data_IF_503868117775
#
_entry.id   IF_503868117775
#
_cell.length_a   1.000
_cell.length_b   1.000
_cell.length_c   1.000
_cell.angle_alpha   90.00
_cell.angle_beta   90.00
_cell.angle_gamma   90.00
#
_symmetry.space_group_name_H-M   'P 1'
#
loop_
_entity.id
_entity.type
_entity.pdbx_description
1 polymer ?
#
# COMPACT_ATOMS: atom_id res chain seq x y z
N UNK A 1 14.88 -26.89 0.36
CA UNK A 1 16.21 -25.98 -0.22
C UNK A 1 15.77 -24.38 0.52
N UNK A 2 16.99 -24.19 0.97
CA UNK A 2 17.87 -23.13 2.49
C UNK A 2 17.02 -21.56 1.39
N UNK A 3 16.50 -21.11 2.37
CA UNK A 3 15.70 -19.53 1.82
C UNK A 3 16.61 -18.47 2.66
N UNK A 4 17.32 -16.93 2.06
CA UNK A 4 16.07 -16.75 0.90
C UNK A 4 16.83 -17.31 -0.56
N UNK A 5 15.77 -17.18 -1.49
CA UNK A 5 16.63 -18.01 -2.48
C UNK A 5 16.91 -16.24 -3.56
N UNK A 6 18.46 -16.19 -4.06
CA UNK A 6 19.05 -14.86 -4.34
C UNK A 6 18.69 -15.17 -6.27
N UNK A 7 18.23 -13.83 -6.04
CA UNK A 7 17.82 -13.65 -7.75
C UNK A 7 18.34 -12.40 -8.43
N UNK A 8 19.01 -13.04 -9.60
CA UNK A 8 19.62 -11.89 -10.75
C UNK A 8 19.33 -11.72 -11.88
N UNK A 9 17.84 -11.92 -11.97
CA UNK A 9 16.85 -12.07 -13.12
C UNK A 9 16.85 -10.35 -13.01
N UNK A 10 16.81 -9.62 -14.41
CA UNK A 10 16.22 -7.72 -14.22
C UNK A 10 14.72 -8.01 -14.23
N UNK A 11 14.02 -7.37 -13.48
CA UNK A 11 12.47 -7.93 -13.26
C UNK A 11 12.23 -6.10 -13.53
N UNK A 12 11.59 -5.69 -14.10
CA UNK A 12 10.42 -4.54 -14.34
C UNK A 12 9.32 -4.43 -13.29
N UNK A 13 9.19 -3.88 -12.61
CA UNK A 13 8.44 -3.14 -11.60
C UNK A 13 8.01 -2.13 -11.33
N UNK A 14 6.61 -1.21 -11.30
CA UNK A 14 6.30 -0.17 -10.75
C UNK A 14 5.92 0.17 -9.08
N UNK A 15 6.65 1.36 -8.77
CA UNK A 15 6.34 1.29 -7.14
C UNK A 15 5.18 2.07 -6.99
N UNK A 16 3.79 1.47 -6.60
CA UNK A 16 2.83 2.21 -6.22
C UNK A 16 3.19 2.71 -5.07
N UNK A 17 3.90 2.57 -3.71
CA UNK A 17 3.99 3.07 -2.26
C UNK A 17 5.14 2.36 -1.79
N UNK A 18 5.52 3.13 -0.89
CA UNK A 18 6.36 2.86 -0.03
C UNK A 18 6.34 3.29 1.60
N UNK A 19 6.53 2.82 2.17
CA UNK A 19 6.36 3.69 3.79
C UNK A 19 7.52 2.93 4.90
N UNK A 20 8.20 4.14 5.75
CA UNK A 20 8.88 3.15 7.51
C UNK A 20 8.44 2.58 7.94
N UNK A 21 8.74 1.39 7.99
CA UNK A 21 7.97 0.11 9.35
C UNK A 21 8.77 0.74 10.59
N UNK A 22 7.89 1.02 11.43
CA UNK A 22 8.66 1.49 13.04
C UNK A 22 8.40 0.75 14.18
N UNK A 23 9.28 0.65 15.22
CA UNK A 23 9.13 -0.40 16.23
C UNK A 23 9.09 0.56 17.31
N UNK A 24 7.79 0.53 17.57
CA UNK A 24 6.59 1.46 18.40
C UNK A 24 7.16 0.79 19.91
N UNK A 25 7.63 -0.05 20.18
CA UNK A 25 8.43 -0.89 21.39
C UNK A 25 9.42 -0.36 21.81
N UNK A 26 10.50 -0.02 20.46
CA UNK A 26 11.71 0.36 20.40
C UNK A 26 11.73 2.28 20.36
N UNK A 27 10.76 2.68 21.07
CA UNK A 27 11.07 4.40 20.53
C UNK A 27 10.74 4.85 19.60
N UNK A 28 10.12 3.98 18.41
CA UNK A 28 9.74 4.46 17.49
C UNK A 28 11.17 4.22 16.40
N UNK A 29 12.55 3.26 17.05
CA UNK A 29 13.72 2.59 15.66
C UNK A 29 12.77 2.26 14.16
N UNK A 30 13.57 2.68 13.15
CA UNK A 30 13.36 2.40 11.65
C UNK A 30 13.87 0.76 12.03
N UNK A 31 12.77 -0.28 11.33
CA UNK A 31 13.09 -1.30 11.44
C UNK A 31 13.51 -1.60 9.65
N UNK A 32 12.81 -1.19 8.30
CA UNK A 32 12.64 -1.09 7.30
C UNK A 32 12.11 0.24 6.25
N UNK A 33 12.10 -0.31 5.59
CA UNK A 33 11.02 0.54 4.09
C UNK A 33 10.09 -0.81 3.86
N UNK A 34 9.15 -0.32 3.99
CA UNK A 34 8.39 -1.59 3.24
C UNK A 34 7.92 -0.73 1.86
N UNK A 35 7.88 -1.38 0.80
CA UNK A 35 7.12 -0.94 -0.37
C UNK A 35 6.19 -1.70 -0.99
N UNK A 36 5.70 -1.63 -1.78
CA UNK A 36 4.44 -2.25 -2.68
C UNK A 36 4.24 -2.01 -4.45
N UNK A 37 4.71 -3.38 -4.91
CA UNK A 37 5.64 -3.28 -6.45
C UNK A 37 4.34 -3.37 -7.22
N UNK A 38 4.27 -3.26 -8.52
CA UNK A 38 3.10 -3.90 -9.56
C UNK A 38 3.83 -4.29 -9.95
N UNK A 39 3.81 -5.86 -11.11
CA UNK A 39 4.25 -6.24 -12.22
C UNK A 39 3.17 -6.96 -13.11
N UNK A 40 3.86 -7.17 -14.33
CA UNK A 40 3.17 -7.80 -15.17
C UNK A 40 3.61 -9.11 -15.11
N UNK A 41 3.53 -10.19 -14.53
CA UNK A 41 3.40 -11.33 -14.16
C UNK A 41 3.28 -12.66 -15.41
N UNK A 42 4.04 -12.32 -16.01
CA UNK A 42 3.84 -13.89 -17.54
C UNK A 42 4.01 -15.06 -17.12
N UNK A 43 4.32 -15.23 -15.65
CA UNK A 43 4.87 -16.97 -15.50
C UNK A 43 4.39 -18.45 -14.91
N UNK A 44 3.02 -18.06 -14.58
CA UNK A 44 2.10 -18.98 -14.35
C UNK A 44 0.62 -19.36 -15.20
N UNK A 45 0.25 -18.48 -15.49
CA UNK A 45 -0.80 -18.54 -16.17
C UNK A 45 -1.20 -17.62 -17.53
N UNK A 46 -1.96 -17.76 -18.36
CA UNK A 46 -2.30 -17.24 -19.51
C UNK A 46 -3.61 -16.18 -19.20
N UNK A 47 -3.25 -15.50 -18.22
CA UNK A 47 -4.70 -14.11 -17.67
C UNK A 47 -3.74 -13.02 -17.64
N UNK A 48 -4.16 -12.30 -18.01
CA UNK A 48 -3.59 -10.51 -17.77
C UNK A 48 -4.08 -10.73 -15.88
N UNK A 49 -2.98 -11.10 -15.34
CA UNK A 49 -3.15 -11.27 -13.73
C UNK A 49 -1.92 -10.23 -13.40
N UNK A 50 -2.20 -8.87 -13.10
CA UNK A 50 -1.62 -8.01 -12.81
C UNK A 50 -1.05 -8.12 -10.94
N UNK A 51 0.06 -8.38 -10.60
CA UNK A 51 0.52 -8.76 -9.34
C UNK A 51 1.08 -8.07 -8.85
N UNK A 52 0.49 -7.97 -7.17
CA UNK A 52 0.93 -7.02 -6.79
C UNK A 52 1.74 -8.12 -5.53
N UNK A 53 3.55 -7.19 -5.18
CA UNK A 53 4.41 -8.18 -4.72
C UNK A 53 4.82 -6.54 -3.85
N UNK A 54 5.29 -7.43 -2.49
CA UNK A 54 6.12 -6.61 -1.27
C UNK A 54 6.97 -6.81 -1.45
N UNK A 55 7.55 -5.37 -1.47
CA UNK A 55 9.00 -4.88 -1.15
C UNK A 55 9.61 -5.17 0.01
N UNK A 56 11.00 -5.00 0.57
CA UNK A 56 11.78 -4.73 2.10
C UNK A 56 12.87 -4.21 1.91
N UNK A 57 13.48 -3.68 2.54
CA UNK A 57 15.02 -3.16 2.50
C UNK A 57 15.16 -2.88 4.46
N UNK A 58 15.82 -3.02 4.44
CA UNK A 58 16.52 -3.45 5.99
C UNK A 58 16.89 -1.31 6.45
N UNK A 59 16.42 -1.21 7.53
CA UNK A 59 17.25 0.08 7.99
C UNK A 59 18.98 0.21 7.41
N UNK A 60 19.11 -0.86 7.72
CA UNK A 60 20.93 -0.84 7.73
C UNK A 60 21.17 -0.69 5.96
N UNK A 61 20.21 -0.80 4.69
CA UNK A 61 20.53 -0.68 3.61
C UNK A 61 19.33 0.51 2.93
N UNK A 62 18.84 1.04 3.85
CA UNK A 62 17.86 2.11 3.55
C UNK A 62 18.65 3.50 2.69
N UNK A 63 19.16 4.04 3.69
CA UNK A 63 20.21 5.08 3.11
C UNK A 63 20.65 5.16 1.25
N UNK A 64 20.82 4.02 0.84
CA UNK A 64 20.50 3.75 -0.30
C UNK A 64 20.18 3.91 -1.53
N UNK A 65 18.98 3.38 -1.23
CA UNK A 65 17.82 3.43 -1.64
C UNK A 65 16.95 4.37 -1.35
N UNK A 66 16.68 4.73 -0.56
CA UNK A 66 15.47 5.79 0.04
C UNK A 66 14.90 7.22 -0.54
N UNK A 67 16.10 7.44 -1.34
CA UNK A 67 16.25 8.73 -2.29
C UNK A 67 16.11 8.90 -3.66
N UNK A 68 16.27 7.19 -3.98
CA UNK A 68 16.19 7.17 -5.54
C UNK A 68 14.75 6.60 -5.63
N UNK A 69 13.74 5.75 -4.70
CA UNK A 69 12.37 5.85 -4.46
C UNK A 69 11.27 7.10 -4.48
N UNK A 70 10.65 6.59 -5.76
CA UNK A 70 9.93 7.63 -6.19
C UNK A 70 8.12 6.66 -6.40
N UNK A 71 7.73 7.00 -5.82
CA UNK A 71 5.94 6.65 -6.06
C UNK A 71 5.72 7.01 -7.67
N UNK A 72 4.93 6.14 -7.88
CA UNK A 72 4.20 5.86 -9.46
C UNK A 72 5.10 5.45 -10.46
N UNK A 73 6.99 5.71 -9.85
CA UNK A 73 7.68 5.47 -11.00
C UNK A 73 8.09 3.69 -11.43
N UNK A 74 8.31 3.63 -12.94
CA UNK A 74 8.93 2.61 -13.06
C UNK A 74 10.48 2.19 -12.75
N UNK A 75 10.84 0.54 -12.02
CA UNK A 75 12.25 0.78 -11.57
C UNK A 75 12.31 -0.80 -13.01
N UNK A 76 13.96 -0.87 -13.03
CA UNK A 76 14.33 -1.95 -13.40
C UNK A 76 15.36 -2.23 -12.09
N UNK A 77 15.07 -3.90 -11.60
CA UNK A 77 15.14 -4.71 -9.92
C UNK A 77 15.90 -5.80 -10.76
N UNK A 78 17.44 -6.07 -9.88
CA UNK A 78 18.34 -6.94 -9.60
C UNK A 78 18.89 -7.03 -8.69
N UNK A 79 19.59 -8.45 -8.42
CA UNK A 79 20.51 -8.77 -7.55
C UNK A 79 19.68 -8.84 -6.17
N UNK A 80 18.52 -8.97 -5.94
CA UNK A 80 17.55 -8.93 -5.00
C UNK A 80 17.32 -10.36 -4.51
N UNK A 81 17.23 -10.35 -3.25
CA UNK A 81 16.12 -11.53 -2.25
C UNK A 81 14.80 -11.88 -2.64
N UNK A 82 14.55 -12.97 -2.92
CA UNK A 82 12.84 -13.40 -2.81
C UNK A 82 12.99 -14.47 -1.56
N UNK A 83 12.04 -14.14 -0.33
CA UNK A 83 11.70 -14.57 0.61
C UNK A 83 9.88 -15.01 0.75
N UNK A 84 9.90 -15.19 1.54
CA UNK A 84 8.39 -15.61 1.66
C UNK A 84 8.10 -14.77 2.58
N UNK A 85 6.55 -14.35 2.35
CA UNK A 85 5.87 -12.87 2.68
C UNK A 85 5.34 -12.71 4.19
N UNK A 86 5.54 -11.84 4.92
CA UNK A 86 4.94 -11.93 6.34
C UNK A 86 3.35 -11.92 6.19
N UNK A 87 3.50 -12.87 7.16
CA UNK A 87 1.46 -13.13 7.14
C UNK A 87 0.57 -12.16 7.98
N UNK A 88 1.45 -11.34 8.53
CA UNK A 88 1.19 -10.29 9.74
C UNK A 88 0.87 -8.99 9.47
N UNK A 89 0.69 -8.99 8.37
CA UNK A 89 0.78 -7.56 7.69
C UNK A 89 1.00 -7.46 5.79
N UNK A 90 -0.83 -8.04 5.31
CA UNK A 90 -0.46 -8.31 4.26
C UNK A 90 -1.21 -7.67 3.39
N UNK A 91 -0.57 -6.84 2.57
CA UNK A 91 -0.70 -5.95 1.85
C UNK A 91 -1.10 -6.22 0.40
N UNK A 92 -0.51 -7.86 -0.24
CA UNK A 92 -0.37 -8.51 -1.18
C UNK A 92 -0.65 -9.89 -1.05
N UNK A 93 -1.26 -10.56 -1.94
CA UNK A 93 -1.48 -12.22 -2.03
C UNK A 93 -0.70 -12.88 -2.03
N UNK A 94 0.87 -12.40 -2.86
CA UNK A 94 1.88 -13.15 -3.42
C UNK A 94 2.31 -13.94 -1.95
N UNK A 95 2.74 -15.04 -2.54
CA UNK A 95 3.30 -15.87 -1.06
C UNK A 95 4.85 -15.86 -1.02
N UNK A 96 5.35 -14.64 -1.79
CA UNK A 96 6.72 -14.44 -1.77
C UNK A 96 6.70 -12.72 -1.77
N UNK A 97 8.02 -12.36 -1.33
CA UNK A 97 8.24 -10.93 -1.12
C UNK A 97 9.64 -10.56 -1.36
N UNK A 98 9.82 -9.30 -2.11
CA UNK A 98 11.10 -9.06 -2.82
C UNK A 98 12.48 -8.59 -1.14
N UNK A 99 13.28 -8.81 -1.25
CA UNK A 99 13.85 -8.23 0.26
C UNK A 99 15.51 -8.13 -0.55
N UNK A 100 15.58 -6.67 -0.47
CA UNK A 100 16.63 -5.56 -0.85
C UNK A 100 17.89 -5.96 0.15
N UNK A 101 19.25 -6.75 -0.42
CA UNK A 101 19.95 -6.40 0.03
C UNK A 101 21.20 -5.95 -0.78
N UNK A 102 22.70 -5.92 -0.08
CA UNK A 102 23.48 -4.81 -0.83
C UNK A 102 24.16 -5.18 -2.47
N UNK A 103 23.74 -6.56 -2.70
CA UNK A 103 23.79 -6.81 -4.44
C UNK A 103 22.86 -6.25 -5.08
N UNK A 104 21.39 -5.47 -4.44
CA UNK A 104 20.40 -5.62 -5.22
C UNK A 104 20.65 -3.87 -5.97
N UNK A 105 20.47 -4.01 -6.98
CA UNK A 105 20.17 -2.88 -8.02
C UNK A 105 19.03 -2.38 -8.26
N UNK A 106 18.73 -1.00 -8.38
CA UNK A 106 17.47 -0.45 -8.31
C UNK A 106 17.80 1.03 -9.51
N UNK A 107 17.33 0.65 -10.67
CA UNK A 107 17.19 1.67 -12.09
C UNK A 107 15.77 2.38 -12.50
N UNK A 108 16.02 3.74 -12.21
CA UNK A 108 14.56 4.26 -12.42
C UNK A 108 14.45 3.97 -14.22
N UNK A 109 13.36 4.23 -14.96
CA UNK A 109 13.20 3.68 -16.42
C UNK A 109 12.02 4.40 -16.57
N UNK A 110 12.42 5.23 -18.12
CA UNK A 110 10.93 6.30 -18.75
C UNK A 110 10.34 5.21 -18.73
N UNK A 111 10.03 3.98 -18.99
CA UNK A 111 8.74 3.94 -19.80
C UNK A 111 9.10 2.37 -20.40
N UNK A 112 8.34 1.69 -19.85
CA UNK A 112 8.20 -0.01 -20.30
C UNK A 112 7.63 -0.31 -21.42
N UNK A 113 8.06 -1.49 -22.30
CA UNK A 113 7.52 -2.21 -23.01
C UNK A 113 6.01 -2.59 -23.19
N UNK A 114 5.98 -2.85 -21.45
CA UNK A 114 4.77 -3.66 -21.07
C UNK A 114 4.24 -2.74 -20.93
N UNK A 115 2.39 -2.77 -20.67
CA UNK A 115 1.70 -2.50 -20.06
C UNK A 115 1.42 -2.22 -18.94
N UNK A 116 2.40 -1.80 -17.55
CA UNK A 116 2.04 -2.24 -16.29
C UNK A 116 1.20 -0.97 -15.69
N UNK A 117 0.51 -1.42 -14.84
CA UNK A 117 -0.55 -0.31 -14.15
C UNK A 117 0.07 0.65 -13.29
N UNK A 118 -0.04 1.76 -13.92
CA UNK A 118 0.13 3.24 -12.47
C UNK A 118 -0.50 3.05 -11.45
N UNK A 119 -2.06 2.07 -11.07
CA UNK A 119 -2.22 2.14 -9.83
C UNK A 119 -2.76 0.81 -10.04
N UNK A 120 -3.39 0.21 -8.64
CA UNK A 120 -3.71 -1.20 -8.94
C UNK A 120 -4.51 -0.96 -7.31
N UNK A 121 -5.75 -1.31 -7.44
CA UNK A 121 -7.19 -1.19 -6.49
C UNK A 121 -7.66 -2.43 -6.13
N UNK A 122 -7.36 -2.91 -4.72
CA UNK A 122 -8.20 -4.37 -4.26
C UNK A 122 -9.27 -4.07 -3.81
N UNK A 123 -10.57 -4.17 -4.59
CA UNK A 123 -11.71 -3.62 -3.77
C UNK A 123 -12.03 -4.38 -2.70
N UNK A 124 -12.30 -4.88 -1.68
CA UNK A 124 -13.04 -5.73 -0.89
C UNK A 124 -14.27 -5.40 -0.57
N UNK A 125 -14.97 -6.77 -0.94
CA UNK A 125 -16.90 -6.61 -0.51
C UNK A 125 -16.72 -6.17 0.97
N UNK A 126 -18.10 -5.47 1.81
CA UNK A 126 -18.19 -5.14 3.02
C UNK A 126 -18.01 -6.54 4.03
N UNK A 127 -18.80 -7.16 3.47
CA UNK A 127 -18.41 -8.84 4.21
C UNK A 127 -17.37 -9.10 4.57
N UNK A 128 -16.71 -9.12 3.50
CA UNK A 128 -15.05 -9.24 3.88
C UNK A 128 -14.17 -8.34 4.50
N UNK A 129 -14.77 -6.95 4.87
CA UNK A 129 -13.98 -6.17 5.45
C UNK A 129 -14.16 -6.38 7.16
N UNK A 130 -15.47 -7.51 7.48
CA UNK A 130 -15.89 -7.63 8.27
C UNK A 130 -15.13 -8.41 9.20
N UNK A 131 -14.87 -9.72 8.19
CA UNK A 131 -13.46 -10.65 8.85
C UNK A 131 -12.09 -10.00 9.34
N UNK A 132 -11.63 -8.85 8.97
CA UNK A 132 -10.34 -8.11 9.61
C UNK A 132 -10.72 -7.11 10.86
N UNK A 133 -11.58 -7.02 10.87
CA UNK A 133 -11.78 -6.06 12.32
C UNK A 133 -10.80 -6.14 13.59
N UNK A 134 -10.53 -5.06 14.17
CA UNK A 134 -9.30 -5.53 14.81
C UNK A 134 -7.86 -6.46 15.05
N UNK A 135 -7.83 -6.36 13.56
CA UNK A 135 -6.90 -7.91 13.57
C UNK A 135 -5.86 -7.17 12.58
N UNK A 136 -5.49 -6.06 12.32
CA UNK A 136 -4.33 -5.45 11.80
C UNK A 136 -3.94 -6.19 10.37
N UNK A 137 -4.76 -7.28 10.19
CA UNK A 137 -3.69 -8.43 8.95
C UNK A 137 -3.93 -8.07 7.69
N UNK A 138 -5.07 -6.93 7.31
CA UNK A 138 -5.26 -6.86 5.98
C UNK A 138 -6.06 -5.31 5.88
N UNK A 139 -5.10 -5.04 4.66
CA UNK A 139 -5.78 -3.37 4.56
C UNK A 139 -6.19 -3.07 3.51
N UNK A 140 -8.17 -3.08 3.28
CA UNK A 140 -8.70 -2.76 1.87
C UNK A 140 -8.26 -1.29 1.25
N UNK A 141 -8.82 -1.33 0.22
CA UNK A 141 -9.35 0.04 -0.83
C UNK A 141 -10.38 0.02 -1.18
N UNK A 142 -11.51 1.65 -1.01
CA UNK A 142 -12.68 1.58 -0.49
C UNK A 142 -12.88 3.27 -1.14
N UNK A 143 -14.25 3.01 -2.37
CA UNK A 143 -14.60 4.20 -3.20
C UNK A 143 -16.00 4.88 -2.78
N UNK A 144 -15.65 6.08 -2.30
CA UNK A 144 -17.13 6.38 -1.82
C UNK A 144 -17.17 8.46 -1.95
N UNK A 145 -18.44 8.64 -0.80
CA UNK A 145 -18.47 10.21 -1.11
C UNK A 145 -18.93 11.11 -0.05
N UNK A 146 -19.10 11.76 0.20
CA UNK A 146 -18.95 13.10 1.29
C UNK A 146 -19.77 13.10 2.40
N UNK A 147 -19.20 14.23 3.99
CA UNK A 147 -18.74 15.21 4.59
C UNK A 147 -18.37 15.62 5.85
N UNK A 148 -17.62 16.25 5.99
CA UNK A 148 -16.90 16.81 6.85
C UNK A 148 -16.72 18.29 8.06
N UNK A 149 -16.30 17.99 9.15
CA UNK A 149 -16.06 19.27 9.90
C UNK A 149 -14.06 19.32 10.36
N UNK A 150 -13.49 19.84 10.35
CA UNK A 150 -12.15 20.38 11.88
C UNK A 150 -11.14 19.67 11.31
N UNK A 151 -9.99 20.37 11.22
CA UNK A 151 -8.75 20.95 10.78
C UNK A 151 -7.48 19.65 11.84
N UNK A 152 -7.61 18.88 12.54
CA UNK A 152 -6.73 17.93 13.46
C UNK A 152 -7.06 16.52 13.06
N UNK A 153 -8.45 15.84 12.93
CA UNK A 153 -8.58 14.73 12.87
C UNK A 153 -9.92 15.17 11.31
N UNK A 154 -9.75 14.67 10.59
CA UNK A 154 -11.29 14.51 9.31
C UNK A 154 -11.82 12.80 9.63
N UNK A 155 -12.49 13.15 10.27
CA UNK A 155 -13.63 11.92 10.28
C UNK A 155 -14.91 12.05 9.04
N UNK A 156 -14.66 11.05 7.84
CA UNK A 156 -15.23 11.08 7.01
C UNK A 156 -16.17 10.05 7.48
N UNK A 157 -18.03 10.42 7.48
CA UNK A 157 -18.85 9.39 7.19
C UNK A 157 -19.06 8.93 6.12
N UNK A 158 -19.27 7.70 5.62
CA UNK A 158 -19.27 7.27 3.93
C UNK A 158 -20.27 6.36 3.76
N UNK A 159 -20.65 6.58 2.82
CA UNK A 159 -21.61 5.31 2.25
C UNK A 159 -21.59 5.04 0.99
N UNK A 160 -21.58 3.15 1.99
CA UNK A 160 -20.73 2.34 0.79
C UNK A 160 -22.09 2.04 -0.14
N UNK A 161 -21.52 1.37 -1.53
CA UNK A 161 -22.68 0.93 -2.30
C UNK A 161 -23.31 -0.28 -1.83
N UNK A 162 -23.45 -0.95 -1.01
CA UNK A 162 -24.46 -2.14 -0.44
C UNK A 162 -25.21 -1.49 0.87
N UNK A 163 -24.96 -0.15 0.99
CA UNK A 163 -26.03 0.72 1.63
C UNK A 163 -25.58 0.98 2.81
N UNK A 164 -24.69 0.37 3.79
CA UNK A 164 -24.39 0.92 4.68
C UNK A 164 -22.99 1.88 4.90
N UNK A 165 -23.02 3.01 6.22
CA UNK A 165 -22.31 3.83 6.65
C UNK A 165 -20.95 3.43 7.16
N UNK A 166 -20.00 3.98 7.10
CA UNK A 166 -18.52 3.79 7.46
C UNK A 166 -17.99 4.80 8.13
N UNK A 167 -17.26 4.84 8.71
CA UNK A 167 -16.43 6.15 9.43
C UNK A 167 -15.23 6.06 8.72
N UNK A 168 -14.62 7.16 8.54
CA UNK A 168 -13.14 7.06 7.91
C UNK A 168 -12.06 8.23 8.27
N UNK A 169 -11.14 7.96 9.39
CA UNK A 169 -10.33 8.98 9.97
C UNK A 169 -9.14 9.26 9.42
N UNK A 170 -8.93 10.40 9.11
CA UNK A 170 -7.33 10.56 8.80
C UNK A 170 -6.85 11.85 9.22
N UNK A 171 -5.65 12.10 10.10
CA UNK A 171 -4.90 12.63 10.80
C UNK A 171 -3.63 13.64 10.00
N UNK A 172 -3.20 14.45 10.91
CA UNK A 172 -2.28 15.50 11.03
C UNK A 172 -2.21 16.03 9.10
N UNK A 173 -1.16 15.98 8.50
CA UNK A 173 -0.42 16.69 7.18
C UNK A 173 -1.60 16.18 5.98
N UNK A 174 -2.11 15.03 6.44
CA UNK A 174 -2.90 14.11 5.78
C UNK A 174 -4.24 14.72 5.83
N UNK A 175 -5.01 14.74 6.79
CA UNK A 175 -6.03 15.01 7.25
C UNK A 175 -6.55 16.97 6.15
N UNK A 176 -5.30 17.52 6.47
CA UNK A 176 -5.41 18.85 5.89
C UNK A 176 -5.20 19.34 4.59
N UNK A 177 -4.07 18.42 3.79
CA UNK A 177 -4.30 17.78 2.09
C UNK A 177 -5.26 17.63 1.86
N UNK A 178 -6.25 16.37 2.80
CA UNK A 178 -7.47 16.51 2.19
C UNK A 178 -8.83 17.62 2.11
N UNK A 179 -8.46 17.81 3.40
CA UNK A 179 -9.64 19.09 3.43
C UNK A 179 -9.35 20.15 2.27
N UNK A 180 -7.79 20.41 2.15
CA UNK A 180 -7.93 21.74 1.36
C UNK A 180 -8.13 21.11 -0.24
N UNK A 181 -7.60 20.05 -0.71
CA UNK A 181 -8.19 19.64 -1.80
C UNK A 181 -9.58 19.06 -2.27
N UNK A 182 -10.51 18.92 -0.80
CA UNK A 182 -11.93 18.69 -0.69
C UNK A 182 -12.28 20.36 -0.76
N UNK A 183 -12.11 21.23 -0.07
CA UNK A 183 -12.94 22.15 -0.67
C UNK A 183 -12.31 22.82 -2.13
N UNK A 184 -11.54 22.88 -2.59
CA UNK A 184 -11.26 23.03 -4.31
C UNK A 184 -12.36 22.70 -4.95
N UNK A 185 -12.91 21.64 -4.97
CA UNK A 185 -13.61 21.17 -5.65
C UNK A 185 -15.45 21.44 -5.59
N UNK A 186 -15.96 22.16 -4.69
CA UNK A 186 -16.72 23.37 -4.67
C UNK A 186 -18.17 21.94 -4.16
N UNK A 187 -19.31 22.20 -4.72
CA UNK A 187 -20.56 21.45 -4.17
C UNK A 187 -20.73 20.17 -4.91
N UNK A 188 -20.12 19.33 -6.08
CA UNK A 188 -20.04 18.47 -6.96
C UNK A 188 -19.89 17.20 -5.96
N UNK A 189 -20.62 16.45 -6.11
CA UNK A 189 -20.56 14.84 -5.70
C UNK A 189 -19.06 13.83 -5.77
N UNK A 190 -18.54 13.67 -5.02
CA UNK A 190 -17.53 13.68 -4.91
C UNK A 190 -16.93 11.85 -4.63
N UNK A 191 -16.10 11.24 -5.44
CA UNK A 191 -15.65 9.92 -5.27
C UNK A 191 -13.93 10.01 -4.66
N UNK A 192 -13.81 9.28 -3.47
CA UNK A 192 -12.88 9.62 -2.58
C UNK A 192 -12.36 8.24 -2.59
N UNK A 193 -11.43 7.20 -2.98
CA UNK A 193 -10.66 6.09 -2.74
C UNK A 193 -9.74 6.26 -1.26
N UNK A 194 -10.03 5.61 -0.63
CA UNK A 194 -9.24 5.75 0.34
C UNK A 194 -8.46 3.77 0.21
N UNK A 195 -7.13 3.69 0.48
CA UNK A 195 -6.54 2.61 -0.09
C UNK A 195 -5.41 2.05 1.42
N UNK A 196 -5.24 0.76 1.23
CA UNK A 196 -4.77 0.33 2.67
C UNK A 196 -5.35 0.92 3.99
N UNK A 197 -6.46 0.70 4.45
CA UNK A 197 -7.47 1.40 5.71
C UNK A 197 -7.06 0.29 6.44
N UNK A 198 -6.82 0.51 8.10
CA UNK A 198 -7.01 -0.32 8.88
C UNK A 198 -8.70 -0.49 9.30
N UNK A 199 -8.82 -1.78 9.64
CA UNK A 199 -10.79 -1.97 9.73
C UNK A 199 -10.20 -2.00 11.48
N UNK A 200 -11.11 -1.36 12.16
CA UNK A 200 -11.30 -1.29 13.75
C UNK A 200 -12.31 -0.50 14.06
N UNK A 201 -12.87 -1.13 15.51
CA UNK A 201 -14.10 -1.23 15.83
C UNK A 201 -13.44 -0.23 17.28
N UNK A 202 -14.47 1.13 17.03
CA UNK A 202 -14.50 2.10 18.47
C UNK A 202 -15.29 2.37 18.68
N UNK A 203 -16.08 2.32 20.29
CA UNK A 203 -17.36 2.71 20.55
C UNK A 203 -18.56 1.94 20.43
N UNK A 204 -18.82 0.57 19.20
CA UNK A 204 -19.64 0.03 18.52
C UNK A 204 -19.73 1.17 17.27
N UNK A 205 -18.85 1.99 16.82
CA UNK A 205 -18.73 2.23 15.52
C UNK A 205 -17.44 2.54 14.93
N UNK A 206 -17.77 1.59 13.61
CA UNK A 206 -16.69 0.89 12.76
C UNK A 206 -16.02 2.17 12.15
N UNK A 207 -14.61 2.07 12.41
CA UNK A 207 -13.49 3.46 12.07
C UNK A 207 -12.55 2.36 11.20
N UNK A 208 -12.38 2.90 10.31
CA UNK A 208 -10.99 3.17 9.09
C UNK A 208 -9.92 3.96 9.70
N UNK A 209 -9.21 3.20 9.82
CA UNK A 209 -8.05 4.78 10.27
C UNK A 209 -6.93 4.15 9.18
N UNK A 210 -6.11 5.57 9.07
CA UNK A 210 -5.02 5.86 8.17
C UNK A 210 -3.70 6.40 9.22
#
# INVERSE_FOLDING_TARGET
MPWPLHSNVAEEVQLLRFWEARNLRKGGELMSVDMLFVDDNRFIFSSLTVNLTQGTVSANHQLRFRERLSEGSLYTLTGFDVVRSNTNFRFSDAFFSIRFNEGTSLEKVMASARPIPTELFRVMAYSQILEFENTGKQLPDITITDRLPGAQCVMLTLRLRSGENVCVSMFDSLALAFHTKLDSYGREPRVVIATSVNPKIVGGMRILCF
#
